data_IF_374000595599
#
_entry.id   IF_374000595599
#
_cell.length_a   1.000
_cell.length_b   1.000
_cell.length_c   1.000
_cell.angle_alpha   90.00
_cell.angle_beta   90.00
_cell.angle_gamma   90.00
#
_symmetry.space_group_name_H-M   'P 1'
#
loop_
_entity.id
_entity.type
_entity.pdbx_description
1 polymer ?
#
# COMPACT_ATOMS: atom_id res chain seq x y z
N UNK A 1 -2.63 -0.95 -27.09
CA UNK A 1 -1.18 -0.57 -27.06
C UNK A 1 0.13 -1.36 -26.74
N UNK A 2 0.96 -2.41 -27.43
CA UNK A 2 1.46 -3.03 -26.85
C UNK A 2 2.29 -3.01 -26.22
N UNK A 3 2.08 -3.29 -24.79
CA UNK A 3 3.06 -2.83 -23.43
C UNK A 3 4.03 -4.00 -24.30
N UNK A 4 5.76 -3.77 -23.91
CA UNK A 4 6.66 -4.96 -24.08
C UNK A 4 6.42 -6.63 -22.90
N UNK A 5 6.43 -7.40 -23.65
CA UNK A 5 6.32 -8.16 -22.96
C UNK A 5 7.08 -8.61 -21.81
N UNK A 6 8.06 -7.82 -21.38
CA UNK A 6 8.86 -8.12 -20.33
C UNK A 6 8.12 -7.29 -19.09
N UNK A 7 7.83 -5.71 -19.60
CA UNK A 7 6.95 -4.75 -18.65
C UNK A 7 5.74 -5.70 -18.16
N UNK A 8 4.72 -5.95 -19.20
CA UNK A 8 3.69 -7.18 -18.61
C UNK A 8 4.11 -8.13 -17.75
N UNK A 9 5.20 -8.96 -17.95
CA UNK A 9 5.74 -10.08 -17.29
C UNK A 9 5.74 -9.33 -16.11
N UNK A 10 6.68 -8.65 -15.58
CA UNK A 10 6.81 -7.90 -14.49
C UNK A 10 5.97 -7.40 -13.56
N UNK A 11 4.66 -6.29 -14.02
CA UNK A 11 3.32 -5.86 -13.43
C UNK A 11 2.49 -7.07 -13.06
N UNK A 12 2.30 -8.33 -13.79
CA UNK A 12 1.50 -9.09 -13.72
C UNK A 12 2.39 -10.17 -12.56
N UNK A 13 3.52 -10.24 -12.27
CA UNK A 13 4.14 -10.76 -11.39
C UNK A 13 4.56 -9.97 -10.10
N UNK A 14 4.51 -9.00 -10.07
CA UNK A 14 4.42 -7.56 -9.01
C UNK A 14 2.34 -7.93 -8.27
N UNK A 15 1.69 -7.91 -9.27
CA UNK A 15 -0.20 -8.29 -8.90
C UNK A 15 -0.48 -9.34 -8.15
N UNK A 16 0.68 -10.28 -8.46
CA UNK A 16 0.18 -11.72 -8.28
C UNK A 16 1.26 -11.72 -6.98
N UNK A 17 2.12 -11.03 -6.59
CA UNK A 17 2.96 -10.92 -5.25
C UNK A 17 1.74 -10.25 -4.45
N UNK A 18 1.39 -9.33 -4.87
CA UNK A 18 1.03 -7.90 -3.61
C UNK A 18 -0.21 -8.65 -3.32
N UNK A 19 -1.19 -9.30 -4.12
CA UNK A 19 -2.58 -9.94 -3.85
C UNK A 19 -2.60 -11.04 -3.04
N UNK A 20 -1.18 -11.39 -3.00
CA UNK A 20 -0.73 -12.77 -2.06
C UNK A 20 -0.44 -12.47 -0.93
N UNK A 21 0.24 -11.53 -0.61
CA UNK A 21 0.68 -10.49 0.73
C UNK A 21 -0.65 -10.29 1.24
N UNK A 22 -1.21 -9.18 0.65
CA UNK A 22 -2.92 -8.85 1.13
C UNK A 22 -3.27 -10.06 1.65
N UNK A 23 -3.37 -11.09 0.87
CA UNK A 23 -4.29 -12.52 1.83
C UNK A 23 -3.47 -12.35 3.45
N UNK A 24 -2.42 -12.88 3.02
CA UNK A 24 -1.42 -13.27 3.99
C UNK A 24 -1.55 -12.56 5.03
N UNK A 25 -1.77 -11.25 5.08
CA UNK A 25 -1.64 -10.46 6.18
C UNK A 25 -2.84 -10.06 6.36
N UNK A 26 -3.80 -9.73 5.69
CA UNK A 26 -5.56 -9.65 6.33
C UNK A 26 -5.37 -10.93 7.20
N UNK A 27 -4.92 -12.29 7.04
CA UNK A 27 -5.34 -13.30 8.13
C UNK A 27 -4.60 -13.01 9.26
N UNK A 28 -3.44 -12.12 9.04
CA UNK A 28 -3.04 -12.17 10.33
C UNK A 28 -3.90 -10.73 11.09
N UNK A 29 -4.25 -10.30 10.51
CA UNK A 29 -4.59 -8.28 11.19
C UNK A 29 -5.80 -9.23 11.97
N UNK A 30 -6.81 -9.69 11.02
CA UNK A 30 -8.33 -10.20 10.92
C UNK A 30 -7.73 -10.86 12.48
N UNK A 31 -7.24 -11.59 12.99
CA UNK A 31 -7.41 -12.87 14.40
C UNK A 31 -6.51 -11.51 15.27
N UNK A 32 -5.56 -10.52 15.24
CA UNK A 32 -4.96 -9.38 15.93
C UNK A 32 -6.48 -8.48 16.39
N UNK A 33 -7.41 -8.26 15.74
CA UNK A 33 -8.56 -7.59 15.54
C UNK A 33 -9.60 -8.06 16.46
N UNK A 34 -10.19 -9.36 16.01
CA UNK A 34 -10.76 -10.05 16.86
C UNK A 34 -10.19 -10.82 18.67
N UNK A 35 -9.12 -10.43 18.25
CA UNK A 35 -8.30 -10.74 20.21
C UNK A 35 -8.74 -9.38 20.64
N UNK A 36 -8.30 -7.98 20.35
CA UNK A 36 -8.62 -6.82 20.65
C UNK A 36 -10.57 -6.76 21.03
N UNK A 37 -11.02 -7.36 20.31
CA UNK A 37 -12.53 -6.84 20.51
C UNK A 37 -13.21 -7.70 21.24
N UNK A 38 -12.45 -8.70 21.74
CA UNK A 38 -12.76 -9.91 22.91
C UNK A 38 -11.96 -9.41 24.09
N UNK A 39 -10.65 -8.95 24.48
CA UNK A 39 -10.35 -7.91 25.20
C UNK A 39 -11.24 -6.50 25.39
N UNK A 40 -11.55 -6.04 24.35
CA UNK A 40 -12.21 -4.61 24.69
C UNK A 40 -13.71 -5.00 25.33
N UNK A 41 -14.39 -6.08 25.43
CA UNK A 41 -16.08 -6.63 25.64
C UNK A 41 -15.27 -6.78 27.43
N UNK A 42 -13.97 -7.10 27.31
CA UNK A 42 -13.76 -7.62 29.17
C UNK A 42 -13.58 -6.36 29.77
N UNK A 43 -12.37 -5.58 29.46
CA UNK A 43 -11.78 -4.68 29.70
C UNK A 43 -12.34 -3.17 29.46
N UNK A 44 -12.98 -2.48 28.28
CA UNK A 44 -13.32 -1.62 27.80
C UNK A 44 -12.35 -0.35 27.02
N UNK A 45 -10.80 -1.46 27.10
CA UNK A 45 -9.66 -1.22 26.28
C UNK A 45 -9.49 -1.61 25.09
N UNK A 46 -9.34 -1.31 24.03
CA UNK A 46 -8.64 -1.13 22.50
C UNK A 46 -7.61 -0.60 22.22
N UNK A 47 -6.68 -1.91 22.03
CA UNK A 47 -5.56 -1.30 21.80
C UNK A 47 -5.29 -2.71 21.15
N UNK A 48 -4.79 -2.09 19.49
CA UNK A 48 -4.09 -3.36 18.58
C UNK A 48 -2.32 -3.42 18.39
N UNK A 49 -2.48 -4.87 18.24
CA UNK A 49 -0.56 -5.46 18.23
C UNK A 49 -0.35 -5.50 17.18
N UNK A 50 -0.97 -4.39 16.15
CA UNK A 50 -0.61 -4.78 14.57
C UNK A 50 0.83 -4.47 14.12
N UNK A 51 1.41 -3.11 15.03
CA UNK A 51 2.91 -3.18 14.99
C UNK A 51 3.69 -4.01 14.28
N UNK A 52 4.12 -5.25 15.53
CA UNK A 52 5.15 -6.73 14.90
C UNK A 52 4.26 -6.91 13.07
N UNK A 53 3.00 -7.30 12.51
CA UNK A 53 2.29 -8.11 11.69
C UNK A 53 2.94 -6.85 10.38
N UNK A 54 2.80 -5.34 10.39
CA UNK A 54 3.25 -4.42 9.62
C UNK A 54 4.78 -4.53 9.18
N UNK A 55 5.39 -4.07 10.60
CA UNK A 55 6.82 -4.30 10.48
C UNK A 55 7.34 -5.43 9.80
N UNK A 56 6.99 -6.18 9.80
CA UNK A 56 7.36 -7.49 9.36
C UNK A 56 7.10 -7.66 7.86
N UNK A 57 5.80 -7.33 7.44
CA UNK A 57 5.81 -7.08 5.79
C UNK A 57 6.43 -5.94 5.36
N UNK A 58 7.27 -4.68 5.91
CA UNK A 58 7.88 -3.67 5.32
C UNK A 58 9.51 -4.30 5.19
N UNK A 59 10.06 -5.32 6.53
CA UNK A 59 11.12 -5.98 6.68
C UNK A 59 11.16 -6.57 5.41
N UNK A 60 10.43 -8.12 5.16
CA UNK A 60 10.53 -9.02 4.55
C UNK A 60 10.37 -8.94 3.24
N UNK A 61 9.35 -8.31 3.10
CA UNK A 61 8.87 -8.11 1.57
C UNK A 61 8.93 -7.09 0.60
N UNK A 62 9.15 -5.56 1.20
CA UNK A 62 9.94 -4.54 0.51
C UNK A 62 10.75 -4.69 0.09
N UNK A 63 12.49 -5.04 0.26
CA UNK A 63 13.32 -5.43 0.22
C UNK A 63 12.99 -6.04 -1.43
N UNK A 64 12.30 -7.27 -1.21
CA UNK A 64 12.51 -8.16 -2.79
C UNK A 64 11.80 -7.11 -3.60
N UNK A 65 10.41 -6.67 -3.36
CA UNK A 65 9.90 -5.48 -4.40
C UNK A 65 11.20 -4.09 -4.89
N UNK A 66 11.78 -4.08 -3.84
CA UNK A 66 12.81 -2.86 -4.15
C UNK A 66 13.56 -3.25 -5.20
N UNK A 67 14.53 -4.97 -5.34
CA UNK A 67 15.65 -5.34 -5.99
C UNK A 67 14.36 -5.89 -7.36
N UNK A 68 13.27 -6.18 -7.73
CA UNK A 68 13.01 -6.60 -8.52
C UNK A 68 12.38 -5.02 -9.35
N UNK A 69 12.22 -4.13 -8.57
CA UNK A 69 12.16 -2.51 -9.60
C UNK A 69 13.22 -2.33 -10.06
N UNK A 70 14.80 -2.51 -9.60
CA UNK A 70 15.95 -2.23 -9.75
C UNK A 70 16.48 -3.09 -10.95
N UNK A 71 16.23 -4.39 -11.28
CA UNK A 71 16.21 -5.22 -12.07
C UNK A 71 15.28 -5.25 -13.52
N UNK A 72 13.87 -4.32 -12.84
CA UNK A 72 12.88 -4.02 -14.42
C UNK A 72 13.99 -2.85 -15.01
N UNK A 73 14.44 -1.63 -14.26
CA UNK A 73 15.55 -1.00 -15.09
C UNK A 73 16.46 -1.31 -15.80
N UNK A 74 16.85 -2.66 -15.45
CA UNK A 74 18.10 -3.02 -16.27
C UNK A 74 19.41 -2.88 -15.30
N UNK A 75 19.21 -2.72 -13.95
CA UNK A 75 19.92 -2.83 -13.12
C UNK A 75 20.80 -4.20 -13.15
N UNK A 76 21.95 -4.36 -12.86
CA UNK A 76 22.87 -6.07 -13.08
C UNK A 76 22.74 -6.20 -11.53
N UNK A 77 22.50 -7.90 -11.66
CA UNK A 77 22.37 -8.59 -10.07
C UNK A 77 23.64 -8.05 -9.01
N UNK A 78 23.62 -6.93 -8.39
CA UNK A 78 24.42 -6.50 -7.75
C UNK A 78 24.17 -7.23 -6.14
N UNK A 79 25.30 -7.33 -5.48
CA UNK A 79 25.31 -8.39 -4.05
C UNK A 79 24.21 -7.84 -3.45
N UNK A 80 23.24 -8.89 -2.78
CA UNK A 80 22.16 -9.01 -1.99
C UNK A 80 22.09 -7.62 -0.91
N UNK A 81 23.53 -7.70 -0.45
CA UNK A 81 24.17 -6.87 0.55
C UNK A 81 23.46 -5.10 0.48
N UNK A 82 24.12 -4.54 -0.67
CA UNK A 82 23.76 -3.42 -1.35
C UNK A 82 22.33 -3.20 -0.93
N UNK A 83 20.89 -4.00 -1.45
CA UNK A 83 19.79 -3.70 -1.40
C UNK A 83 19.19 -3.90 0.06
N UNK A 84 20.01 -4.94 1.09
CA UNK A 84 19.52 -5.33 2.26
C UNK A 84 19.84 -4.23 2.95
N UNK A 85 21.11 -3.46 2.92
CA UNK A 85 21.39 -2.40 3.59
C UNK A 85 20.60 -1.17 3.38
N UNK A 86 20.42 -0.59 2.07
CA UNK A 86 19.50 0.68 1.92
C UNK A 86 18.25 0.40 2.01
N UNK A 87 17.56 -1.09 1.97
CA UNK A 87 16.22 -0.89 2.77
C UNK A 87 16.12 -1.01 3.83
N UNK A 88 17.25 -1.62 4.49
CA UNK A 88 16.95 -1.86 6.08
C UNK A 88 17.23 -0.52 6.49
N UNK A 89 18.05 0.33 6.12
CA UNK A 89 18.28 2.09 6.78
C UNK A 89 17.01 3.09 6.73
N UNK A 90 16.66 2.47 5.35
CA UNK A 90 15.21 3.84 5.10
C UNK A 90 14.11 2.40 5.68
N UNK A 91 14.02 1.45 6.30
CA UNK A 91 12.70 0.61 7.05
C UNK A 91 13.16 1.23 8.96
N UNK A 92 14.08 0.97 9.21
CA UNK A 92 14.51 1.81 10.94
C UNK A 92 14.07 2.86 10.63
N UNK A 93 14.57 3.56 10.11
CA UNK A 93 14.06 5.15 9.69
C UNK A 93 12.28 5.34 9.48
N UNK A 94 11.66 5.03 8.38
CA UNK A 94 9.80 4.32 8.76
C UNK A 94 9.53 4.02 10.04
N UNK A 95 9.78 3.19 10.39
CA UNK A 95 9.58 2.35 12.34
C UNK A 95 10.05 3.28 12.83
N UNK A 96 11.32 3.99 13.41
CA UNK A 96 11.31 4.96 14.39
C UNK A 96 10.74 6.27 14.38
N UNK A 97 10.08 6.72 12.95
CA UNK A 97 9.48 8.03 12.53
C UNK A 97 8.54 7.88 12.67
N UNK A 98 7.48 7.10 11.62
CA UNK A 98 6.16 7.14 11.30
C UNK A 98 5.34 5.82 11.50
N UNK A 99 5.85 4.74 11.65
CA UNK A 99 5.21 4.08 12.15
C UNK A 99 4.08 3.88 13.60
N UNK A 100 4.92 4.36 14.65
CA UNK A 100 3.97 4.57 16.06
C UNK A 100 2.72 5.49 15.43
N UNK A 101 3.05 6.74 15.00
CA UNK A 101 1.95 7.74 14.34
C UNK A 101 0.57 6.99 13.89
N UNK A 102 1.08 5.79 12.98
CA UNK A 102 0.40 4.88 12.08
C UNK A 102 -0.11 4.01 12.90
N UNK A 103 -0.03 3.67 13.62
CA UNK A 103 -0.57 2.55 13.80
C UNK A 103 -1.80 2.84 15.38
N UNK A 104 -1.29 3.86 16.00
CA UNK A 104 -2.40 4.82 16.70
C UNK A 104 -3.68 5.37 15.91
N UNK A 105 -3.19 6.01 14.66
CA UNK A 105 -4.48 6.15 13.72
C UNK A 105 -5.18 5.29 13.34
N UNK A 106 -4.49 4.27 13.19
CA UNK A 106 -5.41 3.13 12.89
C UNK A 106 -6.42 1.87 13.91
N UNK A 107 -6.18 2.67 15.09
CA UNK A 107 -6.55 1.83 16.50
C UNK A 107 -7.43 3.33 16.72
N UNK A 108 -7.27 4.15 17.04
CA UNK A 108 -8.41 4.87 16.85
C UNK A 108 -9.82 4.97 16.24
N UNK A 109 -9.27 4.68 14.66
CA UNK A 109 -10.16 4.63 13.86
C UNK A 109 -11.22 3.37 13.59
N UNK A 110 -10.48 2.34 14.27
CA UNK A 110 -10.90 0.90 14.61
C UNK A 110 -11.60 1.02 16.25
N UNK A 111 -11.35 1.64 16.96
CA UNK A 111 -12.14 2.10 18.25
C UNK A 111 -12.97 2.87 17.91
N UNK A 112 -13.56 3.77 17.70
CA UNK A 112 -14.69 4.78 16.76
C UNK A 112 -15.70 4.13 16.56
N UNK A 113 -15.09 3.19 15.38
CA UNK A 113 -15.90 2.08 14.74
C UNK A 113 -16.50 1.28 15.54
N UNK A 114 -15.87 0.35 16.56
CA UNK A 114 -16.32 -0.57 17.54
C UNK A 114 -17.47 0.32 18.29
N UNK A 115 -17.35 1.41 18.99
CA UNK A 115 -18.38 1.83 19.43
C UNK A 115 -19.52 2.48 19.01
N UNK A 116 -18.98 2.52 17.45
CA UNK A 116 -20.32 2.87 16.72
C UNK A 116 -21.37 2.01 16.17
N UNK A 117 -20.68 0.28 16.62
CA UNK A 117 -21.33 -0.84 16.44
C UNK A 117 -22.17 -0.88 17.93
N UNK A 118 -21.11 -0.91 18.51
CA UNK A 118 -21.69 -0.81 19.92
C UNK A 118 -23.43 -0.14 20.06
N UNK A 119 -22.98 1.47 20.07
CA UNK A 119 -24.31 2.12 20.42
C UNK A 119 -25.06 1.86 19.51
N UNK A 120 -24.90 1.68 17.98
CA UNK A 120 -26.01 1.70 17.39
C UNK A 120 -27.23 0.64 17.59
N UNK A 121 -26.40 0.03 18.60
CA UNK A 121 -27.12 -1.81 19.00
C UNK A 121 -27.77 -2.04 19.95
N UNK A 122 -28.05 -1.19 20.88
CA UNK A 122 -28.17 -0.82 22.14
C UNK A 122 -29.49 -2.01 22.78
N UNK A 123 -30.47 -2.09 21.12
CA UNK A 123 -31.92 -2.74 21.85
C UNK A 123 -31.64 -3.84 21.08
N UNK A 124 -30.81 -4.66 20.73
CA UNK A 124 -30.62 -5.68 20.06
C UNK A 124 -29.71 -6.97 20.92
N UNK A 125 -30.15 -8.20 20.13
CA UNK A 125 -29.57 -9.11 20.54
C UNK A 125 -27.56 -9.39 20.75
N UNK A 126 -27.80 -9.69 22.01
CA UNK A 126 -25.50 -9.38 22.25
C UNK A 126 -25.11 -10.64 20.98
N UNK A 127 -26.01 -11.74 20.27
CA UNK A 127 -25.51 -12.72 19.30
C UNK A 127 -25.26 -11.50 18.19
N UNK A 128 -26.52 -10.67 17.17
CA UNK A 128 -26.25 -9.95 16.51
C UNK A 128 -25.50 -8.81 16.62
N UNK A 129 -24.67 -8.50 17.91
CA UNK A 129 -23.63 -7.38 18.18
C UNK A 129 -22.87 -8.64 17.49
N UNK A 130 -22.43 -9.49 17.82
CA UNK A 130 -21.07 -10.55 17.60
C UNK A 130 -20.80 -10.72 16.70
N UNK A 131 -22.35 -10.77 15.52
CA UNK A 131 -21.79 -11.06 13.97
C UNK A 131 -21.76 -9.88 13.52
N UNK A 132 -21.76 -8.56 13.34
CA UNK A 132 -21.86 -7.77 13.55
C UNK A 132 -20.10 -7.10 13.47
N UNK A 133 -19.85 -7.31 14.65
CA UNK A 133 -18.41 -6.93 14.95
C UNK A 133 -17.62 -8.12 14.15
N UNK A 134 -17.99 -9.16 13.93
CA UNK A 134 -17.09 -9.75 13.26
C UNK A 134 -16.82 -9.36 11.58
N UNK A 135 -17.80 -9.11 11.38
CA UNK A 135 -17.98 -8.48 9.84
C UNK A 135 -16.99 -7.46 9.60
N UNK A 136 -17.45 -6.73 10.61
CA UNK A 136 -16.40 -5.37 10.50
C UNK A 136 -15.34 -5.56 10.92
N UNK A 137 -14.80 -6.54 11.67
CA UNK A 137 -13.47 -7.45 11.37
C UNK A 137 -12.90 -7.90 10.40
N UNK A 138 -13.65 -8.03 9.62
CA UNK A 138 -13.29 -8.82 8.28
C UNK A 138 -12.83 -7.82 7.36
N UNK A 139 -13.92 -6.77 7.46
CA UNK A 139 -13.81 -5.94 6.22
C UNK A 139 -12.78 -4.85 6.83
N UNK A 140 -12.33 -4.67 8.14
CA UNK A 140 -11.21 -3.42 8.16
C UNK A 140 -9.64 -3.99 8.36
N UNK A 141 -9.79 -5.36 8.62
CA UNK A 141 -8.41 -5.93 8.24
C UNK A 141 -7.69 -5.84 6.52
N UNK A 142 -9.25 -6.36 5.81
CA UNK A 142 -8.50 -6.24 4.74
C UNK A 142 -8.44 -4.85 3.72
N UNK A 143 -8.95 -3.92 4.75
CA UNK A 143 -8.83 -2.17 4.32
C UNK A 143 -7.65 -1.78 4.41
N UNK A 144 -7.09 -2.45 5.89
CA UNK A 144 -5.31 -2.44 6.86
C UNK A 144 -4.48 -2.81 5.35
N UNK A 145 -4.77 -4.47 5.62
CA UNK A 145 -3.32 -5.06 4.58
C UNK A 145 -3.89 -4.86 3.41
N UNK A 146 -5.15 -4.45 2.68
CA UNK A 146 -4.38 -3.98 0.87
C UNK A 146 -3.51 -2.35 1.53
N UNK A 147 -4.02 -1.32 1.98
CA UNK A 147 -3.33 -0.62 2.49
C UNK A 147 -1.96 -0.55 2.31
N UNK A 148 -1.30 -1.02 3.26
CA UNK A 148 -0.07 -1.53 3.68
C UNK A 148 0.52 -2.18 2.89
N UNK A 149 0.41 -3.12 1.93
CA UNK A 149 0.75 -3.62 1.01
C UNK A 149 1.01 -2.80 -0.04
N UNK A 150 0.29 -2.29 -0.45
CA UNK A 150 0.32 -1.13 -1.35
C UNK A 150 1.33 -0.17 -1.34
N UNK A 151 0.89 0.69 -0.28
CA UNK A 151 2.07 1.48 0.37
C UNK A 151 3.84 1.06 0.33
N UNK A 152 3.64 -0.59 0.76
CA UNK A 152 5.22 -0.37 1.31
C UNK A 152 5.54 -1.06 -0.26
N UNK A 153 4.96 -1.82 -0.96
CA UNK A 153 4.86 -1.64 -2.76
C UNK A 153 5.58 -0.56 -3.51
N UNK A 154 4.84 0.79 -3.05
CA UNK A 154 4.77 2.19 -3.91
C UNK A 154 6.49 2.20 -3.26
N UNK A 155 6.72 2.73 -1.86
CA UNK A 155 8.28 2.88 -1.24
C UNK A 155 8.94 1.84 -1.82
N UNK A 156 8.76 0.96 -1.78
CA UNK A 156 9.97 -0.11 -2.01
C UNK A 156 10.10 0.35 -3.68
N UNK A 157 9.28 -0.02 -4.47
CA UNK A 157 9.63 0.77 -5.89
C UNK A 157 10.35 2.10 -5.92
N UNK A 158 9.93 2.59 -5.28
CA UNK A 158 11.16 4.21 -5.50
C UNK A 158 11.80 4.18 -4.71
N UNK A 159 12.35 3.43 -3.80
CA UNK A 159 13.78 3.42 -3.29
C UNK A 159 14.25 2.10 -4.66
N UNK A 160 13.78 1.27 -5.52
CA UNK A 160 14.92 0.70 -6.41
C UNK A 160 15.15 1.77 -7.56
N UNK A 161 13.61 2.59 -7.93
CA UNK A 161 14.35 3.23 -8.98
C UNK A 161 15.58 4.61 -8.33
N UNK A 162 15.15 4.92 -7.31
CA UNK A 162 16.49 6.08 -6.59
C UNK A 162 17.86 5.11 -7.01
N UNK A 163 18.10 3.64 -6.11
CA UNK A 163 18.80 3.48 -6.53
C UNK A 163 19.62 2.93 -7.76
N UNK A 164 19.04 2.80 -8.82
CA UNK A 164 18.52 2.85 -10.13
C UNK A 164 19.82 4.18 -10.92
N UNK A 165 18.67 4.56 -10.33
CA UNK A 165 19.58 6.31 -10.72
C UNK A 165 20.57 6.87 -10.56
N UNK A 166 21.07 6.77 -9.21
CA UNK A 166 21.91 7.15 -8.47
C UNK A 166 23.16 6.75 -9.01
N UNK A 167 22.96 5.24 -10.07
CA UNK A 167 24.01 4.51 -11.02
C UNK A 167 24.03 5.26 -12.25
N UNK A 168 23.25 4.95 -13.05
CA UNK A 168 23.27 5.92 -14.67
C UNK A 168 22.96 6.92 -14.66
N UNK A 169 22.38 8.27 -13.59
CA UNK A 169 22.11 9.04 -13.62
C UNK A 169 21.13 9.74 -15.01
N UNK A 170 20.52 8.33 -14.70
CA UNK A 170 19.50 8.62 -16.35
C UNK A 170 18.06 9.12 -16.04
N UNK A 171 17.25 10.09 -16.17
CA UNK A 171 15.90 10.28 -15.98
C UNK A 171 14.96 9.09 -15.70
N UNK A 172 13.83 9.22 -15.22
CA UNK A 172 12.78 8.00 -14.85
C UNK A 172 11.81 8.63 -15.17
N UNK A 173 10.76 7.93 -15.70
CA UNK A 173 9.21 8.69 -15.59
C UNK A 173 8.81 6.67 -14.27
N UNK A 174 7.43 7.87 -14.34
CA UNK A 174 6.42 6.80 -13.34
C UNK A 174 5.26 6.90 -13.80
N UNK A 175 4.48 5.24 -13.81
CA UNK A 175 3.28 5.23 -13.86
C UNK A 175 2.19 4.87 -13.19
N UNK A 176 1.14 5.39 -12.77
CA UNK A 176 0.20 4.96 -12.51
C UNK A 176 -0.16 3.37 -12.37
N UNK A 177 -0.19 2.56 -11.34
CA UNK A 177 -0.96 1.14 -11.61
C UNK A 177 -1.88 1.28 -10.90
N UNK A 178 -3.44 1.11 -11.60
CA UNK A 178 -4.83 0.50 -10.73
C UNK A 178 -4.32 -0.60 -10.83
N UNK A 179 -4.70 -1.31 -9.49
CA UNK A 179 -5.04 -3.00 -8.88
C UNK A 179 -5.97 -3.25 -8.62
N UNK A 180 -7.05 -3.89 -9.76
CA UNK A 180 -8.12 -4.60 -9.65
C UNK A 180 -9.44 -4.03 -8.11
N UNK A 181 -10.03 -3.27 -7.92
CA UNK A 181 -10.72 -3.00 -7.01
C UNK A 181 -12.54 -3.64 -7.31
N UNK A 182 -12.88 -4.15 -6.54
CA UNK A 182 -14.88 -4.35 -6.52
C UNK A 182 -15.49 -3.32 -7.21
N UNK A 183 -15.12 -2.12 -6.26
CA UNK A 183 -15.74 -0.66 -6.92
C UNK A 183 -14.31 0.55 -6.76
N UNK A 184 -13.75 0.29 -7.53
CA UNK A 184 -12.73 1.71 -8.17
C UNK A 184 -13.16 3.26 -8.05
N UNK A 185 -12.04 3.61 -7.39
CA UNK A 185 -12.42 5.27 -7.38
C UNK A 185 -11.69 5.34 -8.67
N UNK A 186 -13.17 6.41 -9.48
CA UNK A 186 -12.65 6.94 -11.00
C UNK A 186 -11.58 7.59 -10.81
N UNK A 187 -11.25 8.56 -10.41
CA UNK A 187 -9.92 8.81 -10.18
C UNK A 187 -8.72 8.07 -10.32
N UNK A 188 -8.79 7.03 -9.36
CA UNK A 188 -7.90 6.58 -9.66
C UNK A 188 -7.48 5.46 -10.98
N UNK A 189 -8.94 5.06 -11.10
CA UNK A 189 -8.79 4.32 -12.64
C UNK A 189 -8.66 5.24 -14.06
N UNK A 190 -8.95 6.35 -13.85
CA UNK A 190 -8.57 7.56 -14.83
C UNK A 190 -7.06 7.71 -14.86
N UNK A 191 -6.30 7.45 -13.91
CA UNK A 191 -4.79 7.35 -13.98
C UNK A 191 -4.25 6.08 -14.66
N UNK A 192 -5.08 5.02 -14.22
CA UNK A 192 -4.56 3.83 -14.59
C UNK A 192 -3.86 3.92 -15.91
N UNK A 193 -2.27 3.42 -16.15
CA UNK A 193 -1.48 3.36 -17.21
C UNK A 193 -0.98 5.16 -17.84
N UNK A 194 -1.16 5.71 -16.64
CA UNK A 194 -0.86 7.29 -17.18
C UNK A 194 0.68 7.53 -16.24
N UNK A 195 1.73 7.91 -17.31
CA UNK A 195 3.21 7.64 -16.96
C UNK A 195 3.39 9.13 -17.26
N UNK A 196 4.14 9.53 -16.47
CA UNK A 196 4.54 11.00 -15.74
C UNK A 196 6.52 11.11 -15.77
N UNK A 197 6.95 11.91 -15.90
CA UNK A 197 8.45 12.25 -15.09
C UNK A 197 8.28 12.00 -13.76
N UNK A 198 9.34 11.33 -13.18
CA UNK A 198 9.30 11.36 -11.66
C UNK A 198 9.07 12.21 -10.71
N UNK A 199 9.04 13.63 -11.16
CA UNK A 199 9.59 14.58 -10.24
C UNK A 199 7.91 15.23 -10.52
N UNK A 200 6.93 15.02 -11.34
CA UNK A 200 5.98 15.62 -12.07
C UNK A 200 5.02 14.79 -11.05
N UNK A 201 3.96 15.72 -10.48
CA UNK A 201 2.55 15.01 -9.59
C UNK A 201 1.90 14.71 -10.49
N UNK A 202 0.95 13.46 -9.86
CA UNK A 202 -0.58 12.99 -10.55
C UNK A 202 -1.44 13.85 -10.02
N UNK A 203 -2.26 14.32 -10.91
CA UNK A 203 -3.45 14.95 -10.10
C UNK A 203 -4.95 13.74 -9.97
N UNK A 204 -4.96 13.26 -9.04
CA UNK A 204 -6.21 12.73 -9.04
C UNK A 204 -7.26 13.30 -8.49
N UNK A 205 -8.66 13.35 -9.43
CA UNK A 205 -9.83 14.09 -9.48
C UNK A 205 -10.73 12.87 -9.10
N UNK A 206 -11.28 13.37 -7.74
CA UNK A 206 -12.70 12.30 -7.05
C UNK A 206 -14.20 12.65 -8.07
N UNK A 207 -15.41 11.81 -7.67
CA UNK A 207 -16.41 11.46 -8.50
C UNK A 207 -17.19 12.92 -8.16
N UNK A 208 -16.73 14.26 -7.48
CA UNK A 208 -17.29 15.40 -7.02
C UNK A 208 -16.79 16.40 -7.70
N UNK A 209 -15.34 16.44 -8.20
CA UNK A 209 -14.61 17.32 -8.85
C UNK A 209 -13.70 17.84 -8.14
N UNK A 210 -13.51 17.10 -6.75
CA UNK A 210 -12.44 18.14 -6.15
C UNK A 210 -11.14 17.05 -6.14
N UNK A 211 -10.01 17.47 -6.59
CA UNK A 211 -8.92 17.40 -6.84
C UNK A 211 -7.69 17.65 -5.98
N UNK A 212 -6.59 16.43 -5.74
CA UNK A 212 -5.31 16.07 -4.91
C UNK A 212 -4.61 16.09 -5.77
N UNK A 213 -3.17 16.84 -5.50
CA UNK A 213 -1.96 15.98 -6.20
C UNK A 213 -1.11 15.29 -5.04
N UNK A 214 -0.50 14.55 -5.83
CA UNK A 214 0.68 13.43 -5.08
C UNK A 214 1.61 12.73 -6.53
N UNK A 215 3.04 12.51 -5.56
CA UNK A 215 3.89 12.16 -6.44
C UNK A 215 3.74 10.49 -6.74
N UNK A 216 2.85 9.80 -5.54
CA UNK A 216 2.62 8.56 -6.18
C UNK A 216 1.35 8.52 -5.03
N UNK A 217 0.77 6.77 -5.46
CA UNK A 217 -0.43 6.20 -5.00
C UNK A 217 0.28 6.75 -3.39
N UNK A 218 -1.01 6.46 -2.32
CA UNK A 218 -0.28 6.59 -0.69
C UNK A 218 0.96 7.52 -0.28
N UNK A 219 0.62 8.50 -1.16
CA UNK A 219 1.85 9.65 -0.58
C UNK A 219 1.56 10.37 0.71
N UNK A 220 2.17 10.83 1.33
CA UNK A 220 2.11 11.47 2.35
C UNK A 220 1.08 12.85 1.98
N UNK A 221 0.35 13.35 2.91
CA UNK A 221 -0.56 14.72 2.61
C UNK A 221 -1.83 14.00 1.26
N UNK A 222 -2.40 12.80 1.02
CA UNK A 222 -3.16 12.70 0.40
C UNK A 222 -4.27 12.38 1.25
N UNK A 223 -5.53 12.61 1.29
CA UNK A 223 -6.62 12.52 2.01
C UNK A 223 -6.84 10.96 2.21
N UNK A 224 -7.70 10.37 3.35
CA UNK A 224 -7.69 8.96 3.77
C UNK A 224 -9.25 8.65 2.97
N UNK A 225 -9.67 9.51 1.78
CA UNK A 225 -10.09 9.16 0.79
C UNK A 225 -9.34 8.51 -0.20
N UNK A 226 -8.46 9.19 -0.06
CA UNK A 226 -7.83 8.48 -1.92
C UNK A 226 -6.50 7.77 -1.12
N UNK A 227 -6.41 7.08 0.13
CA UNK A 227 -5.20 6.28 0.22
C UNK A 227 -5.91 4.54 1.01
N UNK A 228 -6.81 4.94 2.14
CA UNK A 228 -7.77 4.18 2.49
C UNK A 228 -8.24 3.12 1.71
N UNK A 229 -8.09 1.51 1.50
CA UNK A 229 -8.09 0.53 1.12
C UNK A 229 -7.94 0.67 -0.24
N UNK A 230 -6.78 1.26 -0.52
CA UNK A 230 -6.31 1.98 -2.26
C UNK A 230 -5.61 0.50 -2.43
N UNK A 231 -5.51 -0.36 -3.39
CA UNK A 231 -4.35 -1.12 -3.90
C UNK A 231 -3.74 -0.70 -5.37
N UNK A 232 -3.45 0.68 -5.73
CA UNK A 232 -2.74 0.83 -6.44
C UNK A 232 -1.16 1.19 -6.11
N UNK A 233 -0.42 1.06 -7.14
CA UNK A 233 0.87 1.56 -6.95
C UNK A 233 1.59 1.92 -8.36
N UNK A 234 2.67 2.22 -7.95
CA UNK A 234 3.30 3.02 -9.11
C UNK A 234 4.77 1.85 -9.60
N UNK A 235 4.55 2.15 -10.47
CA UNK A 235 6.16 1.27 -11.90
C UNK A 235 6.91 2.71 -12.16
N UNK A 236 7.87 2.69 -12.29
CA UNK A 236 9.67 3.28 -12.56
C UNK A 236 10.13 2.88 -13.34
N UNK A 237 9.97 3.87 -14.77
CA UNK A 237 10.76 3.06 -15.95
C UNK A 237 11.65 4.22 -16.62
N UNK A 238 12.88 3.36 -17.25
CA UNK A 238 14.17 4.93 -17.71
C UNK A 238 12.92 5.53 -18.75
N UNK A 239 13.41 7.19 -19.00
CA UNK A 239 13.39 8.29 -20.35
C UNK A 239 13.26 7.15 -21.88
N UNK A 240 14.58 6.56 -21.96
CA UNK A 240 14.28 5.49 -23.06
C UNK A 240 13.36 4.49 -23.67
N UNK A 241 13.25 3.68 -22.50
CA UNK A 241 11.79 2.84 -22.07
C UNK A 241 10.70 3.49 -22.65
N UNK A 242 10.08 4.71 -21.79
CA UNK A 242 8.87 5.37 -22.20
C UNK A 242 8.94 6.57 -23.45
N UNK A 243 9.74 6.78 -23.65
CA UNK A 243 10.02 7.18 -25.38
C UNK A 243 10.11 6.39 -26.28
N UNK A 244 10.46 5.13 -26.72
CA UNK A 244 10.29 3.83 -27.24
C UNK A 244 9.28 2.92 -27.32
N UNK A 245 8.70 2.75 -26.28
CA UNK A 245 7.22 1.78 -26.19
C UNK A 245 5.98 2.12 -25.26
N UNK A 246 6.45 3.03 -24.93
CA UNK A 246 5.14 3.36 -23.89
C UNK A 246 3.84 4.97 -24.51
N UNK A 247 5.35 5.66 -25.37
CA UNK A 247 4.49 6.78 -25.69
C UNK A 247 3.93 7.15 -27.42
N UNK A 248 4.02 5.46 -27.53
CA UNK A 248 3.45 5.55 -29.25
C UNK A 248 1.94 5.25 -29.11
#
# INVERSE_FOLDING_TARGET
MAHSRFFTRYSTALDRRLFRLERKYRAIIYKELQREQEQFVETGDFTTNLQPAIEQLYREEGEKVMTAQYKLLGGMDKKSDFFSTAWRVWVEHFIGTRMAQKIVRIDETTREAVQRVISNNVAVQFEDIANQLTMFSRRRAMAIARTEVAQMAVESQRQGAEAWKAETNTALYKMWMHRGATDPRTGHLALDGTAIPENEMFTIVDNYGNSEQALTPHASGLSAGNVVNCGCTVIYVSQNYFETRLKR
#
